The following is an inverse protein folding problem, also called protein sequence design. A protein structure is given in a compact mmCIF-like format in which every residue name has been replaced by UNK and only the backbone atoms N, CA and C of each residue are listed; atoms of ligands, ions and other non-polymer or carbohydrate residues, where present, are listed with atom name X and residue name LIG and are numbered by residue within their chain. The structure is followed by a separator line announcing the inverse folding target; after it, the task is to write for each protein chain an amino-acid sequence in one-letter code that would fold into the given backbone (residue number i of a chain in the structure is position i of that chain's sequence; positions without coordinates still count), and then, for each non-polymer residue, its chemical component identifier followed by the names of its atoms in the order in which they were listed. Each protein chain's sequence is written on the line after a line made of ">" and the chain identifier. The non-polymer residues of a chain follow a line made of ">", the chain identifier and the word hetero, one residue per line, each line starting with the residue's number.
data_IF_244562012229
#
_entry.id   IF_244562012229
#
_cell.length_a   1.000
_cell.length_b   1.000
_cell.length_c   1.000
_cell.angle_alpha   90.00
_cell.angle_beta   90.00
_cell.angle_gamma   90.00
#
_symmetry.space_group_name_H-M   'P 1'
#
loop_
_entity.id
_entity.type
_entity.pdbx_description
1 polymer ?
#
# COMPACT_ATOMS: atom_id res chain seq x y z
N UNK A 1 1.31 -26.58 -17.09
CA UNK A 1 0.27 -26.98 -16.37
C UNK A 1 1.66 -26.83 -14.93
N UNK A 2 2.82 -27.08 -14.88
CA UNK A 2 3.70 -27.67 -13.91
C UNK A 2 4.84 -26.50 -13.66
N UNK A 3 4.57 -25.40 -14.28
CA UNK A 3 5.21 -23.88 -13.58
C UNK A 3 5.13 -23.86 -12.46
N UNK A 4 6.07 -22.82 -11.71
CA UNK A 4 6.24 -22.68 -10.37
C UNK A 4 5.64 -21.17 -10.56
N UNK A 5 4.86 -21.41 -9.73
CA UNK A 5 3.77 -19.65 -9.59
C UNK A 5 5.06 -18.79 -9.23
N UNK A 6 6.39 -18.54 -8.92
CA UNK A 6 7.03 -17.75 -8.83
C UNK A 6 7.79 -17.82 -10.03
N UNK A 7 8.03 -18.65 -10.96
CA UNK A 7 8.59 -18.67 -12.37
C UNK A 7 7.79 -17.68 -12.92
N UNK A 8 6.77 -18.04 -12.91
CA UNK A 8 5.96 -17.38 -13.90
C UNK A 8 5.36 -15.73 -13.15
N UNK A 9 6.59 -15.00 -12.16
CA UNK A 9 6.23 -13.67 -11.74
C UNK A 9 4.69 -13.71 -10.92
N UNK A 10 4.37 -14.52 -10.18
CA UNK A 10 3.33 -14.47 -9.00
C UNK A 10 4.00 -13.91 -8.00
N UNK A 11 3.45 -12.37 -7.79
CA UNK A 11 3.70 -11.57 -6.74
C UNK A 11 2.48 -11.98 -5.77
N UNK A 12 2.53 -11.38 -4.97
CA UNK A 12 1.88 -11.10 -3.69
C UNK A 12 0.61 -9.98 -3.69
N UNK A 13 0.54 -9.67 -5.07
CA UNK A 13 -0.72 -9.34 -5.51
C UNK A 13 -1.66 -9.59 -6.22
N UNK A 14 -0.85 -10.65 -7.43
CA UNK A 14 -1.50 -11.39 -7.94
C UNK A 14 -2.38 -12.60 -7.45
N UNK A 15 -1.97 -12.97 -6.31
CA UNK A 15 -2.83 -13.50 -5.12
C UNK A 15 -4.14 -13.01 -4.80
N UNK A 16 -4.20 -11.72 -4.67
CA UNK A 16 -5.12 -10.94 -3.99
C UNK A 16 -6.17 -10.60 -5.45
N UNK A 17 -5.94 -10.66 -6.55
CA UNK A 17 -6.69 -10.29 -7.93
C UNK A 17 -7.46 -11.71 -8.34
N UNK A 18 -6.30 -13.14 -7.73
CA UNK A 18 -6.99 -14.51 -8.06
C UNK A 18 -7.69 -14.76 -6.83
N UNK A 19 -7.93 -14.51 -5.57
CA UNK A 19 -9.22 -14.54 -4.75
C UNK A 19 -10.06 -13.77 -5.07
N UNK A 20 -10.18 -12.88 -5.97
CA UNK A 20 -11.08 -11.72 -6.47
C UNK A 20 -11.74 -12.41 -7.53
N UNK A 21 -11.33 -13.22 -8.04
CA UNK A 21 -11.51 -13.74 -9.57
C UNK A 21 -11.97 -15.16 -8.84
N UNK A 22 -11.85 -15.69 -8.24
CA UNK A 22 -12.31 -17.16 -7.79
C UNK A 22 -13.87 -16.36 -6.89
N UNK A 23 -13.42 -15.69 -6.18
CA UNK A 23 -14.86 -14.75 -5.37
C UNK A 23 -15.86 -14.92 -6.52
N UNK A 24 -15.93 -13.89 -7.57
CA UNK A 24 -16.36 -13.35 -9.09
C UNK A 24 -17.27 -15.08 -9.73
N UNK A 25 -15.89 -16.24 -9.35
CA UNK A 25 -16.34 -16.49 -10.36
C UNK A 25 -17.61 -17.62 -9.91
N UNK A 26 -17.77 -17.43 -8.36
CA UNK A 26 -19.10 -18.05 -7.56
C UNK A 26 -18.18 -19.31 -6.62
N UNK A 27 -16.84 -19.28 -6.51
CA UNK A 27 -15.81 -20.10 -5.80
C UNK A 27 -15.57 -19.41 -4.58
N UNK A 28 -15.29 -20.30 -3.24
CA UNK A 28 -14.81 -19.72 -2.22
C UNK A 28 -13.79 -19.09 -1.73
N UNK A 29 -13.29 -18.03 -0.82
CA UNK A 29 -12.44 -17.37 -0.52
C UNK A 29 -11.16 -18.99 -0.28
N UNK A 30 -10.10 -19.37 -1.10
CA UNK A 30 -9.03 -20.33 -0.51
C UNK A 30 -8.64 -20.11 0.92
N UNK A 31 -8.71 -21.05 1.43
CA UNK A 31 -8.16 -20.99 2.56
C UNK A 31 -6.53 -20.13 2.61
N UNK A 32 -6.21 -19.56 3.17
CA UNK A 32 -4.52 -18.92 3.46
C UNK A 32 -3.52 -19.89 3.56
N UNK A 33 -3.73 -20.97 4.20
CA UNK A 33 -2.93 -22.04 4.28
C UNK A 33 -2.69 -23.05 3.01
N UNK A 34 -4.21 -23.02 2.46
CA UNK A 34 -3.99 -23.91 1.12
C UNK A 34 -3.24 -22.92 -0.19
N UNK A 35 -3.09 -21.87 0.26
CA UNK A 35 -2.74 -20.82 -0.55
C UNK A 35 -1.28 -20.69 -0.50
N UNK A 36 -0.56 -20.79 0.63
CA UNK A 36 1.16 -21.13 1.43
C UNK A 36 1.35 -22.55 0.47
N UNK A 37 0.64 -23.74 0.76
CA UNK A 37 0.57 -25.21 0.33
C UNK A 37 0.95 -25.02 -1.60
N UNK A 38 0.42 -24.01 -2.13
CA UNK A 38 0.43 -23.89 -3.58
C UNK A 38 1.28 -23.47 -3.68
N UNK A 39 3.23 -24.19 -4.73
CA UNK A 39 3.38 -23.68 -5.75
C UNK A 39 3.36 -23.93 -7.48
N UNK A 40 2.53 -24.00 -7.90
CA UNK A 40 2.44 -24.57 -9.04
C UNK A 40 0.81 -24.65 -9.73
N UNK A 41 1.18 -23.71 -10.57
CA UNK A 41 -0.40 -23.86 -11.36
C UNK A 41 -1.37 -25.09 -11.27
N UNK A 42 -1.32 -26.43 -11.03
CA UNK A 42 -1.63 -27.38 -10.90
C UNK A 42 -2.11 -28.03 -9.77
N UNK A 43 -1.49 -27.17 -8.56
CA UNK A 43 -2.21 -27.13 -7.42
C UNK A 43 -3.45 -26.28 -6.84
N UNK A 44 -2.74 -24.87 -7.72
CA UNK A 44 -4.06 -23.91 -7.65
C UNK A 44 -4.92 -24.54 -7.96
N UNK A 45 -5.09 -24.86 -9.65
CA UNK A 45 -6.56 -25.59 -10.05
C UNK A 45 -7.40 -26.51 -9.14
N UNK A 46 -6.22 -27.88 -8.39
CA UNK A 46 -6.52 -28.35 -7.63
C UNK A 46 -7.33 -28.14 -6.12
N UNK A 47 -6.67 -26.78 -5.61
CA UNK A 47 -6.86 -26.31 -4.58
C UNK A 47 -8.65 -25.61 -4.70
N UNK A 48 -8.40 -24.89 -5.56
CA UNK A 48 -10.04 -24.23 -6.49
C UNK A 48 -10.56 -25.70 -6.69
N UNK A 49 -10.70 -26.15 -7.12
CA UNK A 49 -11.42 -27.60 -7.30
C UNK A 49 -12.12 -28.25 -5.79
N UNK A 50 -11.19 -28.60 -4.83
CA UNK A 50 -11.48 -29.18 -3.77
C UNK A 50 -12.05 -28.26 -2.40
N UNK A 51 -12.26 -27.18 -2.95
CA UNK A 51 -13.30 -26.25 -1.64
C UNK A 51 -14.81 -26.58 -1.46
N UNK A 52 -14.56 -27.51 -0.34
CA UNK A 52 -15.71 -28.71 0.03
C UNK A 52 -16.57 -27.23 0.50
N UNK A 53 -18.61 -27.59 -0.22
CA UNK A 53 -19.01 -26.17 0.22
C UNK A 53 -19.40 -26.26 2.13
N UNK A 54 -18.68 -27.13 3.00
CA UNK A 54 -19.73 -27.87 4.22
C UNK A 54 -19.01 -26.55 5.23
N UNK A 55 -17.53 -26.39 4.95
CA UNK A 55 -16.45 -25.39 6.66
C UNK A 55 -17.36 -23.63 6.31
N UNK A 56 -17.85 -23.53 7.18
CA UNK A 56 -18.48 -22.38 8.01
C UNK A 56 -16.90 -21.48 8.87
N UNK A 57 -16.60 -20.74 8.09
CA UNK A 57 -15.35 -19.91 8.89
C UNK A 57 -15.83 -20.37 10.37
N UNK A 58 -14.68 -21.50 10.51
CA UNK A 58 -14.38 -21.50 12.27
C UNK A 58 -13.35 -21.11 12.72
N UNK A 59 -13.34 -20.45 13.88
CA UNK A 59 -12.71 -19.35 14.69
C UNK A 59 -10.98 -19.77 14.16
N UNK A 60 -10.26 -19.25 13.85
CA UNK A 60 -8.69 -19.68 13.22
C UNK A 60 -7.33 -19.43 15.06
N UNK A 61 -6.67 -20.40 14.62
CA UNK A 61 -6.46 -20.78 16.39
C UNK A 61 -5.49 -19.34 16.03
N UNK A 62 -5.30 -18.12 17.69
CA UNK A 62 -4.08 -17.18 17.17
C UNK A 62 -3.70 -17.30 16.96
N UNK A 63 -2.69 -17.37 16.10
CA UNK A 63 -1.16 -17.86 15.80
C UNK A 63 -0.27 -17.11 16.69
N UNK A 64 0.18 -17.78 17.69
CA UNK A 64 1.25 -17.15 19.17
C UNK A 64 3.10 -16.44 17.42
N UNK A 65 2.85 -15.71 18.00
CA UNK A 65 3.68 -14.61 17.68
C UNK A 65 5.07 -15.35 17.85
N UNK A 66 5.93 -15.61 17.44
CA UNK A 66 7.16 -16.29 17.38
C UNK A 66 7.58 -14.86 17.54
N UNK A 67 7.97 -14.39 19.54
CA UNK A 67 9.22 -13.89 19.54
C UNK A 67 10.14 -13.98 19.36
N UNK A 68 10.85 -13.69 18.46
CA UNK A 68 12.48 -13.68 17.93
C UNK A 68 13.13 -13.26 19.72
N UNK A 69 13.25 -14.21 20.26
CA UNK A 69 14.23 -14.43 21.03
C UNK A 69 15.63 -12.51 21.38
N UNK A 70 15.54 -12.63 20.27
CA UNK A 70 16.91 -11.54 19.69
C UNK A 70 16.45 -9.94 19.50
N UNK A 71 15.01 -9.83 20.04
CA UNK A 71 14.77 -8.27 19.48
C UNK A 71 14.98 -7.40 21.30
N UNK A 72 15.67 -6.25 20.43
CA UNK A 72 16.60 -5.39 21.18
C UNK A 72 15.33 -4.53 22.01
N UNK A 73 15.18 -5.34 23.23
CA UNK A 73 13.94 -3.87 24.23
C UNK A 73 14.80 -2.60 24.68
N UNK A 74 14.74 -1.62 23.85
CA UNK A 74 15.01 -0.15 23.76
C UNK A 74 14.26 0.11 25.63
N UNK A 75 14.84 0.34 26.59
CA UNK A 75 14.08 0.83 27.88
C UNK A 75 13.01 2.53 27.42
N UNK A 76 11.96 2.86 27.85
CA UNK A 76 11.15 3.80 26.93
C UNK A 76 11.48 5.03 27.81
N UNK A 77 12.22 5.28 28.34
CA UNK A 77 12.85 6.84 28.42
C UNK A 77 13.69 6.96 27.25
N UNK A 78 15.12 5.80 27.35
CA UNK A 78 15.80 6.42 25.90
C UNK A 78 15.01 5.85 24.78
N UNK A 79 13.79 5.07 24.70
CA UNK A 79 12.78 5.66 23.13
C UNK A 79 11.99 7.23 23.12
N UNK A 80 11.97 7.56 24.17
CA UNK A 80 11.01 8.94 24.35
C UNK A 80 11.81 9.81 23.71
N UNK A 81 13.40 9.61 24.20
CA UNK A 81 14.70 10.63 23.88
C UNK A 81 14.75 10.67 22.40
N UNK A 82 14.75 9.49 22.13
CA UNK A 82 15.35 8.75 20.48
C UNK A 82 14.23 9.57 19.35
N UNK A 83 12.63 9.22 19.99
CA UNK A 83 11.75 9.80 19.19
C UNK A 83 12.57 10.93 19.24
N UNK A 84 12.14 11.87 20.42
CA UNK A 84 12.12 13.18 20.14
C UNK A 84 13.79 13.98 18.95
N UNK A 85 14.43 13.01 19.80
CA UNK A 85 15.78 13.35 17.93
C UNK A 85 15.61 13.39 16.92
N UNK A 86 14.65 11.81 16.66
CA UNK A 86 13.77 11.77 15.41
C UNK A 86 13.15 12.84 14.52
N UNK A 87 12.18 13.18 15.65
CA UNK A 87 11.32 14.18 15.29
C UNK A 87 11.58 15.51 14.82
N UNK A 88 13.11 15.88 15.68
CA UNK A 88 13.71 17.12 15.39
C UNK A 88 14.66 17.36 14.37
N UNK A 89 14.94 16.18 14.16
CA UNK A 89 16.07 15.97 12.75
C UNK A 89 14.84 16.02 11.69
N UNK A 90 13.89 15.20 11.48
CA UNK A 90 12.59 15.68 10.13
C UNK A 90 12.11 16.80 10.55
N UNK A 91 12.00 17.36 11.58
CA UNK A 91 11.62 19.20 11.50
C UNK A 91 12.48 20.04 11.09
N UNK A 92 13.90 19.81 11.30
CA UNK A 92 15.15 20.38 10.72
C UNK A 92 15.02 20.03 9.40
N UNK A 93 14.87 18.76 8.57
CA UNK A 93 14.86 18.34 7.15
C UNK A 93 13.89 19.06 6.73
N UNK A 94 12.86 19.28 6.88
CA UNK A 94 11.81 19.66 6.25
C UNK A 94 11.67 21.16 6.14
N UNK A 95 12.49 21.75 7.37
CA UNK A 95 11.52 23.12 7.61
C UNK A 95 13.42 23.80 7.25
N UNK A 96 14.17 23.50 7.75
CA UNK A 96 15.71 24.22 7.93
C UNK A 96 16.42 23.91 6.54
N UNK A 97 16.35 22.15 6.00
CA UNK A 97 17.30 21.89 4.59
C UNK A 97 15.99 22.26 3.70
N UNK A 98 15.35 22.24 3.57
CA UNK A 98 14.20 21.31 2.19
C UNK A 98 13.59 23.21 2.09
N UNK A 99 12.66 23.11 1.03
CA UNK A 99 12.45 24.22 1.21
C UNK A 99 10.77 23.75 1.16
N UNK A 100 9.96 23.68 2.15
CA UNK A 100 8.77 22.63 1.93
C UNK A 100 7.64 23.15 2.04
N UNK A 101 7.03 22.99 1.23
CA UNK A 101 5.21 23.00 0.84
C UNK A 101 4.28 22.48 1.52
N UNK A 102 3.32 22.76 2.30
CA UNK A 102 2.03 21.91 2.20
C UNK A 102 1.06 22.72 1.47
N UNK A 103 0.17 21.94 1.05
CA UNK A 103 -1.25 22.44 0.88
C UNK A 103 -2.46 21.58 0.88
N UNK A 104 -3.34 21.98 1.52
CA UNK A 104 -4.98 21.22 1.98
C UNK A 104 -4.34 20.23 2.86
N UNK A 105 -4.08 20.69 3.94
CA UNK A 105 -4.24 20.42 5.45
C UNK A 105 -5.73 19.82 6.06
N UNK A 106 -6.09 20.66 5.77
CA UNK A 106 -7.82 20.71 5.87
C UNK A 106 -8.66 19.79 5.59
N UNK A 107 -7.78 19.14 4.37
CA UNK A 107 -8.58 18.12 3.81
C UNK A 107 -8.28 16.62 5.00
N UNK A 108 -7.50 16.44 5.98
CA UNK A 108 -7.02 15.71 6.49
C UNK A 108 -8.32 14.85 7.50
N UNK A 109 -9.11 14.31 7.78
CA UNK A 109 -10.06 13.96 8.50
C UNK A 109 -9.52 13.82 9.77
N UNK A 110 -10.15 13.92 11.01
CA UNK A 110 -9.65 14.01 12.33
C UNK A 110 -10.67 13.01 13.54
N UNK A 111 -11.68 12.34 12.87
CA UNK A 111 -12.51 11.56 13.54
C UNK A 111 -12.99 10.23 13.17
N UNK A 112 -12.59 9.75 12.00
CA UNK A 112 -12.39 8.34 11.07
C UNK A 112 -10.76 8.54 11.29
N UNK A 113 -10.90 6.85 11.31
CA UNK A 113 -9.60 6.60 10.52
C UNK A 113 -9.42 5.93 9.03
N UNK A 114 -8.00 6.14 8.05
CA UNK A 114 -8.21 5.87 6.86
C UNK A 114 -7.44 5.64 6.54
N UNK A 115 -6.87 4.89 5.13
CA UNK A 115 -6.14 4.95 4.34
C UNK A 115 -5.37 6.29 3.58
N UNK A 116 -4.10 6.25 4.24
CA UNK A 116 -3.26 7.47 3.63
C UNK A 116 -2.49 6.44 2.03
N UNK A 117 -2.76 7.50 1.12
CA UNK A 117 -2.49 6.52 -0.10
C UNK A 117 -1.09 7.80 -1.20
N UNK A 118 -0.31 8.31 -0.77
CA UNK A 118 0.70 9.12 -1.57
C UNK A 118 1.37 8.43 -2.92
N UNK A 119 1.65 8.94 -3.70
CA UNK A 119 3.04 8.37 -4.88
C UNK A 119 4.05 8.54 -4.28
N UNK A 120 5.38 7.77 -4.83
CA UNK A 120 6.35 7.49 -3.96
C UNK A 120 7.33 7.21 -5.24
N UNK A 121 8.30 8.34 -4.73
CA UNK A 121 9.42 8.70 -5.40
C UNK A 121 10.91 8.55 -4.54
N UNK A 122 10.91 8.99 -3.17
CA UNK A 122 12.03 8.68 -2.21
C UNK A 122 11.54 8.36 -0.84
N UNK A 123 12.82 7.92 0.10
CA UNK A 123 12.31 7.31 1.36
C UNK A 123 12.58 8.70 1.98
N UNK A 124 12.20 9.49 1.89
CA UNK A 124 11.88 11.04 2.85
C UNK A 124 10.36 11.41 2.59
N UNK A 125 9.69 10.84 1.66
CA UNK A 125 8.05 10.72 1.54
C UNK A 125 7.46 10.54 2.30
N UNK A 126 8.10 9.56 3.26
CA UNK A 126 7.00 9.33 4.58
C UNK A 126 7.17 9.85 5.55
N UNK A 127 7.84 10.61 5.72
CA UNK A 127 7.81 11.80 6.31
C UNK A 127 7.50 12.90 6.00
N UNK A 128 7.58 13.74 5.23
CA UNK A 128 6.95 14.38 4.44
C UNK A 128 5.36 14.40 4.89
N UNK A 129 4.29 13.32 4.53
CA UNK A 129 3.42 12.77 4.28
C UNK A 129 2.98 12.72 5.47
N UNK A 130 3.83 12.54 6.78
CA UNK A 130 3.40 12.53 8.04
C UNK A 130 3.29 14.17 8.48
N UNK A 131 4.33 14.76 7.76
CA UNK A 131 4.11 16.39 8.55
C UNK A 131 3.08 17.33 7.80
N UNK A 132 2.39 16.59 6.35
CA UNK A 132 1.06 17.11 5.51
C UNK A 132 -0.30 16.67 6.89
N UNK A 133 0.20 15.75 7.57
CA UNK A 133 -1.27 15.54 8.42
C UNK A 133 -1.40 15.80 9.55
N UNK A 134 -0.46 16.53 9.84
CA UNK A 134 0.31 17.15 11.32
C UNK A 134 0.11 16.10 12.10
N UNK A 135 0.84 16.89 13.17
CA UNK A 135 1.30 15.95 14.80
C UNK A 135 0.35 14.77 14.85
N UNK A 136 -0.89 15.13 15.66
CA UNK A 136 -2.02 14.21 16.19
C UNK A 136 -2.27 13.01 15.23
N UNK A 137 -2.48 13.41 13.87
CA UNK A 137 -2.79 12.74 13.17
C UNK A 137 -1.82 11.31 12.88
N UNK A 138 -0.34 12.29 12.67
CA UNK A 138 0.78 11.81 12.36
C UNK A 138 1.30 10.62 13.36
N UNK A 139 1.03 10.60 14.61
CA UNK A 139 1.27 9.87 15.73
C UNK A 139 0.31 8.49 15.33
N UNK A 140 -1.03 8.84 15.28
CA UNK A 140 -2.13 7.81 14.79
C UNK A 140 -1.91 6.71 13.35
N UNK A 141 -1.01 7.42 12.68
CA UNK A 141 -0.75 6.75 11.36
C UNK A 141 0.52 5.75 11.30
N UNK A 142 0.61 4.97 11.06
CA UNK A 142 1.40 3.61 10.88
C UNK A 142 2.11 3.35 9.19
N UNK A 143 2.82 3.85 8.98
CA UNK A 143 3.71 3.65 7.58
C UNK A 143 3.89 1.74 7.49
N UNK A 144 3.61 1.31 6.31
CA UNK A 144 3.12 -0.10 5.94
C UNK A 144 4.60 0.10 4.83
N UNK A 145 5.56 -0.61 5.50
CA UNK A 145 6.97 -0.87 4.76
C UNK A 145 7.27 -2.13 4.27
N UNK A 146 8.00 -2.01 3.29
CA UNK A 146 8.81 -3.29 3.30
C UNK A 146 9.68 -4.03 3.79
N UNK A 147 9.41 -5.20 4.33
CA UNK A 147 10.55 -6.11 5.21
C UNK A 147 11.78 -6.02 4.76
N UNK A 148 11.65 -6.83 3.43
CA UNK A 148 13.01 -6.82 3.09
C UNK A 148 14.53 -5.69 2.88
N UNK A 149 14.06 -4.26 2.97
CA UNK A 149 14.88 -3.09 3.19
C UNK A 149 14.80 -2.71 4.54
N UNK A 150 13.90 -2.85 5.01
CA UNK A 150 14.03 -1.95 6.67
C UNK A 150 13.98 -2.95 7.65
N UNK A 151 14.20 -3.78 7.60
CA UNK A 151 14.15 -5.27 8.85
C UNK A 151 15.64 -6.73 8.28
N UNK A 152 16.19 -5.74 7.19
CA UNK A 152 17.08 -6.90 6.98
C UNK A 152 18.47 -7.00 8.06
N UNK A 153 19.05 -6.36 8.96
CA UNK A 153 19.53 -6.52 9.74
C UNK A 153 18.94 -5.95 11.33
N UNK A 154 19.24 -6.61 12.53
CA UNK A 154 18.99 -6.41 13.82
C UNK A 154 18.85 -5.59 14.23
N UNK A 155 19.78 -4.22 13.59
CA UNK A 155 19.87 -2.94 13.81
C UNK A 155 18.70 -2.01 13.71
N UNK A 156 18.49 -2.28 11.96
CA UNK A 156 17.69 -1.59 11.37
C UNK A 156 16.45 -1.83 11.98
N UNK A 157 16.30 -3.13 12.41
CA UNK A 157 14.79 -3.60 12.80
C UNK A 157 14.23 -3.01 14.39
N UNK A 158 15.65 -3.02 15.42
CA UNK A 158 15.50 -2.43 16.38
C UNK A 158 15.53 -1.17 16.49
N UNK A 159 15.91 -0.31 15.33
CA UNK A 159 15.63 1.12 14.81
C UNK A 159 14.19 1.11 14.74
N UNK A 160 13.57 0.70 13.68
CA UNK A 160 12.19 0.43 13.65
C UNK A 160 10.97 0.31 14.41
N UNK A 161 11.26 -1.07 15.03
CA UNK A 161 10.35 -1.40 15.94
C UNK A 161 10.25 -0.40 16.93
N UNK A 162 11.08 0.09 17.67
CA UNK A 162 11.66 1.68 18.58
C UNK A 162 11.34 2.78 18.19
N UNK A 163 11.48 3.11 17.40
CA UNK A 163 11.62 4.54 17.35
C UNK A 163 10.89 5.10 15.83
N UNK A 164 9.88 3.56 14.98
CA UNK A 164 9.34 4.83 13.76
C UNK A 164 7.83 3.70 14.22
N UNK A 165 7.09 4.14 13.56
CA UNK A 165 5.53 3.72 13.62
C UNK A 165 5.41 2.73 11.80
N UNK A 166 6.79 2.00 11.69
CA UNK A 166 6.89 1.29 10.36
C UNK A 166 6.46 -0.08 10.79
N UNK A 167 5.79 -0.80 10.27
CA UNK A 167 4.85 -2.21 9.87
C UNK A 167 6.00 -3.10 8.83
N UNK A 168 6.54 -4.01 9.43
CA UNK A 168 6.80 -4.82 7.88
C UNK A 168 5.95 -5.17 6.94
N UNK A 169 6.07 -5.59 5.86
CA UNK A 169 5.41 -6.15 4.85
C UNK A 169 6.28 -6.74 3.94
N UNK A 170 6.37 -8.17 4.15
CA UNK A 170 7.22 -9.09 3.12
C UNK A 170 6.55 -8.96 1.65
N UNK A 171 7.71 -8.68 0.81
CA UNK A 171 7.40 -8.87 -0.78
C UNK A 171 7.11 -10.16 -1.23
N UNK A 172 8.22 -11.16 -0.76
CA UNK A 172 7.96 -12.32 -1.20
C UNK A 172 7.89 -13.36 -0.10
N UNK A 173 7.34 -13.07 1.15
CA UNK A 173 6.56 -13.86 1.68
C UNK A 173 4.97 -14.21 1.71
N UNK A 174 4.41 -14.42 3.12
CA UNK A 174 2.78 -14.13 3.04
C UNK A 174 1.75 -13.11 2.87
N UNK A 175 2.10 -12.73 1.66
CA UNK A 175 1.02 -11.61 1.51
C UNK A 175 -0.32 -11.40 2.72
N UNK A 176 -0.26 -12.63 3.18
CA UNK A 176 -1.74 -12.36 3.94
C UNK A 176 -1.21 -11.92 5.39
N UNK A 177 0.32 -12.53 5.72
CA UNK A 177 0.25 -11.94 6.96
C UNK A 177 0.64 -10.60 6.85
N UNK A 178 0.83 -9.93 5.82
CA UNK A 178 1.23 -8.19 5.47
C UNK A 178 -0.07 -7.51 5.65
N UNK A 179 -1.27 -8.46 4.89
CA UNK A 179 -2.53 -7.99 4.84
C UNK A 179 -3.28 -7.84 6.34
N UNK A 180 -3.11 -9.37 6.94
CA UNK A 180 -3.72 -9.35 8.04
C UNK A 180 -3.11 -8.35 9.15
N UNK A 181 -1.82 -7.64 8.98
CA UNK A 181 -1.46 -6.34 10.03
C UNK A 181 -1.92 -5.52 9.65
N UNK A 182 -1.86 -4.83 8.22
CA UNK A 182 -2.64 -3.98 8.13
C UNK A 182 -3.95 -3.60 8.41
N UNK A 183 -5.01 -4.98 8.52
CA UNK A 183 -6.06 -5.10 8.53
C UNK A 183 -6.47 -4.64 10.31
N UNK A 184 -5.68 -5.48 11.01
CA UNK A 184 -5.34 -5.42 12.47
C UNK A 184 -5.23 -4.24 12.80
N UNK A 185 -4.09 -2.85 12.41
CA UNK A 185 -4.10 -1.87 12.48
C UNK A 185 -5.34 -0.68 12.26
N UNK A 186 -5.93 -1.20 11.40
CA UNK A 186 -7.30 -0.70 10.65
C UNK A 186 -8.31 -0.72 11.64
N UNK A 187 -8.36 -1.93 11.76
CA UNK A 187 -9.39 -2.38 13.33
C UNK A 187 -8.70 -1.65 14.80
N UNK A 188 -7.92 -1.65 14.77
CA UNK A 188 -7.48 -0.93 15.90
C UNK A 188 -7.78 0.07 15.85
N UNK A 189 -8.37 0.83 15.13
CA UNK A 189 -8.46 2.60 14.51
C UNK A 189 -7.56 3.27 14.35
N UNK A 190 -6.37 3.10 14.03
CA UNK A 190 -5.09 3.71 13.13
C UNK A 190 -5.58 4.01 11.90
N UNK A 191 -4.21 4.96 11.21
CA UNK A 191 -4.47 5.31 9.65
C UNK A 191 -3.22 4.08 9.14
N UNK A 192 -3.53 3.96 7.89
CA UNK A 192 -2.32 3.19 7.43
C UNK A 192 -2.29 4.26 6.32
N UNK A 193 -0.56 4.53 6.47
CA UNK A 193 0.30 4.99 5.38
C UNK A 193 0.57 4.09 4.23
N UNK A 194 0.04 3.65 3.06
CA UNK A 194 0.53 3.18 2.24
C UNK A 194 0.83 3.67 0.60
N UNK A 195 2.01 3.12 0.07
CA UNK A 195 2.17 3.50 -0.89
C UNK A 195 2.10 2.81 -1.95
N UNK A 196 0.92 2.70 -2.99
CA UNK A 196 -0.11 2.11 -3.51
C UNK A 196 0.86 1.56 -5.13
N UNK A 197 1.91 2.45 -5.30
CA UNK A 197 2.68 2.15 -6.74
C UNK A 197 3.47 0.88 -5.77
N UNK A 198 3.75 0.20 -4.84
CA UNK A 198 4.49 -0.96 -4.42
C UNK A 198 5.54 -0.82 -4.50
N UNK A 199 6.43 0.29 -4.81
CA UNK A 199 7.70 0.39 -4.48
C UNK A 199 8.34 2.22 -5.50
N UNK A 200 9.45 2.63 -4.99
CA UNK A 200 9.97 3.76 -5.22
C UNK A 200 10.01 4.24 -6.83
N UNK A 201 9.53 4.94 -7.56
CA UNK A 201 9.80 4.90 -8.78
C UNK A 201 11.03 5.97 -9.00
N UNK A 202 11.81 5.17 -10.09
CA UNK A 202 13.26 5.66 -10.57
C UNK A 202 13.18 6.72 -11.83
N UNK A 203 11.80 6.76 -12.53
CA UNK A 203 11.95 7.80 -13.41
C UNK A 203 11.70 8.92 -12.65
N UNK A 204 10.77 9.29 -11.61
CA UNK A 204 10.24 10.27 -10.76
C UNK A 204 8.50 10.82 -11.29
N UNK A 205 8.34 9.76 -12.44
CA UNK A 205 7.04 9.77 -12.80
C UNK A 205 5.95 8.79 -11.67
N UNK A 206 4.80 8.88 -11.54
CA UNK A 206 3.70 7.73 -11.05
C UNK A 206 3.44 6.65 -11.72
N UNK A 207 3.60 5.37 -10.98
CA UNK A 207 2.97 4.33 -11.83
C UNK A 207 2.18 4.00 -11.48
N UNK A 208 1.61 3.04 -12.07
CA UNK A 208 0.06 2.73 -11.73
C UNK A 208 -0.29 1.92 -10.71
N UNK A 209 -1.04 2.31 -9.73
CA UNK A 209 -1.63 1.74 -8.45
C UNK A 209 -2.24 0.61 -8.53
N UNK A 210 -1.24 -0.32 -7.56
CA UNK A 210 -1.75 -1.33 -7.05
C UNK A 210 -3.32 -1.79 -6.49
N UNK A 211 -4.12 -2.92 -6.79
CA UNK A 211 -5.74 -2.80 -6.36
C UNK A 211 -5.79 -3.23 -4.72
N UNK A 212 -4.39 -3.60 -4.22
CA UNK A 212 -4.29 -3.37 -2.91
C UNK A 212 -5.21 -2.47 -2.25
N UNK A 213 -4.82 -1.36 -2.45
CA UNK A 213 -5.44 0.00 -1.27
C UNK A 213 -7.36 -0.27 -2.24
N UNK A 214 -7.39 -0.79 -2.90
CA UNK A 214 -9.10 -1.14 -3.22
C UNK A 214 -9.57 -2.22 -2.76
N UNK A 215 -8.87 -3.05 -2.23
CA UNK A 215 -9.39 -4.46 -1.60
C UNK A 215 -9.31 -4.07 0.15
N UNK A 216 -8.18 -3.43 0.53
CA UNK A 216 -7.75 -2.85 2.02
C UNK A 216 -9.99 -1.81 2.11
N UNK A 217 -9.69 -1.01 1.69
CA UNK A 217 -10.59 0.16 1.61
C UNK A 217 -12.13 -0.49 1.06
N UNK A 218 -12.58 -1.13 0.72
CA UNK A 218 -13.75 -2.02 0.22
C UNK A 218 -14.36 -3.38 1.48
N UNK A 219 -13.10 -3.70 1.83
CA UNK A 219 -13.31 -5.03 2.74
C UNK A 219 -13.53 -4.09 4.49
N UNK A 220 -12.43 -3.16 4.69
CA UNK A 220 -12.50 -2.83 5.83
C UNK A 220 -14.23 -1.87 6.40
N UNK A 221 -14.29 -1.25 5.18
CA UNK A 221 -14.92 0.00 5.22
C UNK A 221 -14.51 1.06 5.47
N UNK A 222 -13.34 0.97 4.92
CA UNK A 222 -12.08 2.62 5.33
C UNK A 222 -12.47 3.36 4.17
N UNK A 223 -12.40 5.30 4.64
CA UNK A 223 -12.02 5.92 3.08
C UNK A 223 -10.92 6.03 2.57
N UNK A 224 -9.99 6.52 1.61
CA UNK A 224 -8.95 6.87 1.32
C UNK A 224 -8.33 8.27 1.33
N UNK A 225 -7.28 8.82 1.94
CA UNK A 225 -6.77 10.21 1.51
C UNK A 225 -5.73 10.15 0.66
N UNK A 226 -6.03 10.62 -0.80
CA UNK A 226 -5.00 10.97 -1.50
C UNK A 226 -4.55 12.06 -1.12
N UNK A 227 -2.58 11.93 -1.18
CA UNK A 227 -2.10 13.21 -1.11
C UNK A 227 -0.63 13.29 -2.30
N UNK A 228 -0.50 13.58 -3.09
CA UNK A 228 0.64 14.62 -3.97
C UNK A 228 1.81 15.19 -3.58
N UNK A 229 2.72 14.12 -3.77
CA UNK A 229 4.29 14.54 -3.51
C UNK A 229 5.18 14.78 -4.78
N UNK A 230 5.50 16.02 -3.98
CA UNK A 230 6.63 16.28 -5.71
C UNK A 230 8.00 16.73 -4.87
N UNK A 231 9.14 17.08 -5.82
CA UNK A 231 10.33 17.08 -5.80
C UNK A 231 11.43 16.70 -4.45
N UNK A 232 10.75 15.39 -4.09
CA UNK A 232 11.53 14.08 -3.11
C UNK A 232 12.35 13.66 -4.08
N UNK A 233 11.81 13.27 -5.06
CA UNK A 233 13.10 12.41 -6.16
C UNK A 233 14.30 13.62 -7.13
N UNK A 234 14.37 14.75 -6.90
CA UNK A 234 15.20 15.51 -7.38
C UNK A 234 16.23 15.86 -5.84
N UNK A 235 15.38 15.90 -4.76
CA UNK A 235 16.34 15.99 -3.83
C UNK A 235 16.37 15.35 -3.10
N UNK A 236 16.60 14.24 -3.22
CA UNK A 236 17.08 12.46 -2.42
C UNK A 236 16.83 11.48 -3.37
N UNK A 237 17.37 11.44 -4.43
CA UNK A 237 17.24 10.70 -5.41
C UNK A 237 17.72 8.91 -4.57
N UNK A 238 17.61 7.62 -5.27
CA UNK A 238 17.36 6.40 -4.79
C UNK A 238 19.08 6.03 -3.99
N UNK A 239 19.48 5.81 -2.95
CA UNK A 239 20.91 5.68 -2.25
C UNK A 239 21.29 7.11 -1.87
N UNK A 240 20.66 8.31 -1.64
CA UNK A 240 20.86 9.07 -1.41
C UNK A 240 20.22 9.41 0.04
N UNK A 241 21.37 9.52 1.45
CA UNK A 241 20.87 9.35 2.61
C UNK A 241 21.29 11.24 3.41
N UNK A 242 22.01 11.54 3.06
CA UNK A 242 22.29 12.47 3.58
C UNK A 242 22.10 14.01 2.55
N UNK A 243 21.90 14.62 2.96
CA UNK A 243 21.58 16.05 1.91
C UNK A 243 22.73 16.35 1.45
N UNK A 244 23.29 16.64 0.16
CA UNK A 244 24.19 16.62 -0.44
C UNK A 244 23.90 18.07 -1.51
N UNK A 245 24.70 19.37 -1.46
CA UNK A 245 24.17 20.01 -2.62
C UNK A 245 23.12 20.37 -3.32
N UNK A 246 22.26 19.55 -4.13
CA UNK A 246 21.08 20.07 -4.56
C UNK A 246 20.10 19.55 -3.97
N UNK A 247 20.11 19.02 -2.09
CA UNK A 247 19.24 18.91 -1.52
C UNK A 247 18.91 20.24 -0.65
N UNK A 248 19.91 20.77 -0.59
CA UNK A 248 20.17 21.73 0.68
C UNK A 248 19.29 23.27 -0.32
N UNK A 249 17.79 23.69 -0.03
CA UNK A 249 16.71 24.30 -0.36
C UNK A 249 16.13 23.69 -1.75
N UNK A 250 16.47 22.65 -1.74
CA UNK A 250 15.45 22.20 -3.08
C UNK A 250 13.84 22.25 -2.36
N UNK A 251 12.92 22.55 -3.87
CA UNK A 251 11.29 22.75 -3.42
C UNK A 251 11.21 21.69 -3.29
N UNK A 252 10.37 21.06 -2.06
CA UNK A 252 9.54 19.86 -2.64
C UNK A 252 7.96 19.73 -1.40
N UNK A 253 7.11 19.07 -1.61
CA UNK A 253 5.95 19.45 -1.04
C UNK A 253 4.97 18.04 -0.89
N UNK A 254 4.19 18.52 -0.18
CA UNK A 254 2.73 17.86 -0.53
C UNK A 254 1.51 18.43 -0.39
N UNK A 255 0.76 17.65 -0.84
CA UNK A 255 -0.57 18.53 -1.31
C UNK A 255 -1.82 17.28 -1.24
N UNK A 256 -2.61 17.47 0.11
CA UNK A 256 -3.30 16.52 0.61
C UNK A 256 -4.63 16.86 -0.34
N UNK A 257 -4.89 15.82 -0.85
CA UNK A 257 -6.89 15.53 -1.75
C UNK A 257 -7.44 15.73 -0.49
N UNK A 258 -8.85 15.29 -1.46
CA UNK A 258 -9.86 15.49 -1.13
C UNK A 258 -10.00 14.10 -0.71
N UNK A 259 -10.69 14.17 0.75
CA UNK A 259 -11.07 12.61 1.18
C UNK A 259 -11.89 11.62 0.58
N UNK A 260 -11.65 10.64 0.36
CA UNK A 260 -12.95 9.60 -0.68
C UNK A 260 -13.27 9.16 0.41
N UNK A 261 -14.33 8.90 0.97
CA UNK A 261 -15.30 8.75 2.04
C UNK A 261 -15.73 7.12 1.63
N UNK A 262 -15.79 5.86 2.60
CA UNK A 262 -16.27 4.86 1.94
C UNK A 262 -17.34 5.02 1.46
N UNK A 263 -18.48 5.42 1.60
CA UNK A 263 -19.72 5.07 0.76
C UNK A 263 -19.79 5.75 -0.87
N UNK A 264 -18.47 6.69 -0.82
CA UNK A 264 -18.46 6.73 -2.36
C UNK A 264 -17.84 5.84 -2.96
N UNK A 265 -16.74 5.26 -2.63
CA UNK A 265 -16.18 4.26 -2.89
C UNK A 265 -16.89 3.15 -3.32
N UNK A 266 -17.97 2.34 -2.46
CA UNK A 266 -18.98 1.56 -2.39
C UNK A 266 -19.90 1.87 -3.70
N UNK A 267 -20.38 3.00 -3.52
CA UNK A 267 -21.40 3.33 -4.47
C UNK A 267 -20.97 3.29 -6.10
N UNK A 268 -19.51 3.57 -6.08
CA UNK A 268 -18.77 3.62 -7.44
C UNK A 268 -18.68 2.42 -7.98
N UNK A 269 -18.30 1.39 -7.27
CA UNK A 269 -18.66 -0.07 -7.57
C UNK A 269 -19.23 -0.99 -7.06
N UNK A 270 -20.50 -0.43 -7.07
CA UNK A 270 -22.02 -1.49 -6.76
C UNK A 270 -21.95 -2.25 -8.13
N UNK A 271 -22.08 -3.58 -8.02
CA UNK A 271 -22.48 -4.35 -9.34
C UNK A 271 -21.05 -4.35 -9.79
N UNK A 272 -20.19 -4.19 -9.98
CA UNK A 272 -18.66 -4.63 -10.37
C UNK A 272 -18.18 -5.82 -9.83
N UNK A 273 -17.82 -7.02 -10.13
CA UNK A 273 -17.09 -7.88 -10.06
C UNK A 273 -15.85 -7.27 -9.11
N UNK A 274 -15.46 -8.13 -7.96
CA UNK A 274 -14.68 -7.53 -6.81
C UNK A 274 -13.02 -6.93 -7.14
N UNK A 275 -12.90 -7.99 -8.21
CA UNK A 275 -11.29 -7.73 -9.01
C UNK A 275 -11.12 -6.43 -9.82
N UNK A 276 -12.58 -6.26 -10.24
CA UNK A 276 -12.49 -5.03 -11.32
C UNK A 276 -12.80 -3.84 -10.28
N UNK A 277 -13.71 -4.13 -9.39
CA UNK A 277 -13.99 -2.71 -8.16
C UNK A 277 -12.92 -2.61 -7.55
N UNK A 278 -11.42 -3.45 -7.05
CA UNK A 278 -10.36 -3.05 -6.48
C UNK A 278 -9.20 -1.93 -7.42
N UNK A 279 -9.25 -2.52 -8.98
CA UNK A 279 -9.04 -1.73 -9.49
C UNK A 279 -9.61 -0.68 -10.01
N UNK A 280 -10.48 -0.48 -10.12
CA UNK A 280 -11.50 1.16 -9.81
C UNK A 280 -10.82 2.45 -8.82
N UNK A 281 -11.35 1.48 -7.65
CA UNK A 281 -10.98 2.34 -6.73
C UNK A 281 -9.23 2.70 -6.42
N UNK A 282 -8.88 1.78 -6.84
CA UNK A 282 -6.70 2.64 -6.78
C UNK A 282 -6.89 3.49 -7.66
N UNK A 283 -7.53 3.07 -9.34
CA UNK A 283 -7.43 4.30 -10.56
C UNK A 283 -8.24 5.50 -10.07
N UNK A 284 -9.26 5.23 -9.01
CA UNK A 284 -10.01 6.76 -8.42
C UNK A 284 -8.68 7.24 -7.49
N UNK A 285 -8.13 6.32 -7.05
CA UNK A 285 -6.70 7.42 -6.28
C UNK A 285 -6.10 7.97 -6.92
N UNK A 286 -5.40 7.22 -8.11
CA UNK A 286 -4.72 7.90 -8.83
C UNK A 286 -4.69 9.14 -9.52
N UNK A 287 -5.99 8.83 -10.08
CA UNK A 287 -6.86 10.11 -10.79
C UNK A 287 -6.91 11.11 -9.99
N UNK A 288 -7.13 11.32 -8.68
CA UNK A 288 -7.33 12.37 -7.64
C UNK A 288 -5.76 13.01 -7.51
N UNK A 289 -4.18 12.12 -7.40
CA UNK A 289 -3.48 12.35 -7.49
C UNK A 289 -2.57 13.50 -8.64
N UNK A 290 -3.05 12.51 -9.64
CA UNK A 290 -2.58 13.26 -11.18
C UNK A 290 -3.36 14.06 -11.30
N UNK A 291 -5.01 14.57 -11.07
CA UNK A 291 -5.27 15.99 -10.71
C UNK A 291 -4.69 16.83 -9.84
N UNK A 292 -4.24 16.42 -9.06
CA UNK A 292 -3.19 17.92 -8.40
C UNK A 292 -2.53 18.27 -8.40
N UNK A 293 -1.11 17.07 -9.08
CA UNK A 293 -0.18 16.99 -9.86
C UNK A 293 -0.33 18.01 -11.21
N UNK A 294 -1.69 17.94 -12.31
CA UNK A 294 -1.38 19.03 -13.13
C UNK A 294 -2.27 19.85 -13.04
N UNK A 295 -2.82 20.29 -11.37
CA UNK A 295 -3.63 21.31 -11.47
C UNK A 295 -4.87 21.26 -12.18
N UNK A 296 -5.10 20.41 -12.64
CA UNK A 296 -6.36 20.13 -12.87
C UNK A 296 -7.93 19.64 -11.80
N UNK A 297 -9.03 19.19 -12.56
CA UNK A 297 -10.14 19.11 -11.51
C UNK A 297 -10.99 18.08 -12.61
N UNK A 298 -10.28 17.38 -13.24
CA UNK A 298 -10.97 16.17 -14.23
C UNK A 298 -11.52 15.41 -13.65
N UNK A 299 -13.49 15.03 -13.60
CA UNK A 299 -13.92 14.54 -13.01
C UNK A 299 -13.34 12.74 -13.44
N UNK A 300 -13.40 11.87 -12.45
CA UNK A 300 -13.48 10.60 -13.27
C UNK A 300 -14.23 9.92 -13.56
N UNK A 301 -14.58 9.45 -14.62
CA UNK A 301 -15.23 8.66 -15.33
C UNK A 301 -14.98 6.94 -15.51
N UNK A 302 -15.87 6.22 -14.28
CA UNK A 302 -16.06 4.74 -14.19
C UNK A 302 -16.21 4.05 -15.65
N UNK A 303 -17.50 4.61 -16.69
CA UNK A 303 -17.37 3.83 -17.85
C UNK A 303 -16.46 4.29 -18.92
N UNK A 304 -15.85 5.36 -18.81
CA UNK A 304 -14.38 5.12 -19.62
C UNK A 304 -13.45 4.39 -19.13
N UNK A 305 -12.91 4.19 -18.41
CA UNK A 305 -12.37 3.56 -17.91
C UNK A 305 -12.53 2.26 -17.75
N UNK A 306 -13.76 1.18 -17.36
CA UNK A 306 -14.01 0.22 -17.85
C UNK A 306 -14.02 -0.28 -19.07
N UNK A 307 -13.89 0.70 -20.12
CA UNK A 307 -14.32 0.37 -21.63
C UNK A 307 -12.93 0.50 -21.76
N UNK A 308 -12.25 1.21 -21.64
CA UNK A 308 -10.47 0.90 -22.03
C UNK A 308 -10.00 -0.44 -21.30
N UNK A 309 -10.26 -0.40 -20.32
CA UNK A 309 -9.74 -1.92 -19.65
C UNK A 309 -9.71 -2.97 -20.58
N UNK A 310 -11.40 -2.91 -21.10
CA UNK A 310 -12.18 -4.18 -22.16
C UNK A 310 -11.51 -4.10 -23.44
N UNK A 311 -10.97 -3.11 -23.62
CA UNK A 311 -10.21 -2.57 -25.21
C UNK A 311 -8.97 -3.33 -24.74
N UNK A 312 -8.27 -2.98 -23.98
CA UNK A 312 -6.59 -3.64 -23.76
C UNK A 312 -6.88 -5.03 -23.75
N UNK A 313 -7.66 -5.98 -22.60
CA UNK A 313 -7.86 -7.19 -22.45
C UNK A 313 -8.00 -8.09 -23.73
N UNK A 314 -9.09 -7.26 -24.78
CA UNK A 314 -9.31 -7.76 -25.82
C UNK A 314 -7.84 -7.43 -27.24
N UNK A 315 -6.93 -6.79 -26.96
CA UNK A 315 -5.97 -6.34 -27.73
C UNK A 315 -4.77 -8.10 -27.06
N UNK A 316 -4.77 -7.83 -25.76
CA UNK A 316 -4.07 -8.76 -25.76
C UNK A 316 -4.16 -10.00 -25.84
N UNK A 317 -5.55 -10.49 -25.68
CA UNK A 317 -5.95 -12.00 -26.54
C UNK A 317 -5.89 -12.79 -27.81
N UNK A 318 -5.50 -11.25 -28.44
CA UNK A 318 -5.22 -11.30 -30.17
C UNK A 318 -3.83 -11.50 -29.98
N UNK A 319 -2.85 -11.47 -29.36
CA UNK A 319 -1.40 -11.26 -29.33
C UNK A 319 -1.26 -12.64 -28.97
N UNK A 320 -1.36 -13.61 -28.10
CA UNK A 320 -0.98 -14.62 -27.72
C UNK A 320 -1.37 -15.42 -29.03
N UNK A 321 0.05 -16.38 -29.38
CA UNK A 321 0.17 -17.08 -30.01
C UNK A 321 -0.58 -18.01 -29.77
N UNK A 322 -1.65 -18.57 -30.67
CA UNK A 322 -1.92 -19.74 -30.83
C UNK A 322 -0.87 -21.03 -30.79
N UNK A 323 -0.94 -21.85 -29.46
CA UNK A 323 0.00 -23.09 -29.28
C UNK A 323 -1.36 -23.70 -30.05
N UNK A 324 -0.73 -24.34 -31.18
CA UNK A 324 -1.27 -25.64 -32.05
C UNK A 324 -0.73 -27.03 -31.16
N UNK A 325 -1.77 -27.21 -30.55
CA UNK A 325 -1.68 -28.80 -30.11
C UNK A 325 -1.05 -29.72 -30.65
#
# INVERSE_FOLDING_TARGET
>A
VEDKLADLGFDSLMFVELQAAVEDAGGRVLSPDTLNEVQSVRELLTAVQRVDKSKKLADEPKAEEKKDDDDIVIPSIVRRVGNAVVDFATDTLYDGVLNTKIEGEANVPRHVNFIVAPNHTSHIDTGLVKKALGKDVAEQTVAVAAADYWFDTKYKRAYMNNFTTLVPIERTGSLRQSLRHVTQILNEGYNALIFPEGGRQESGQIAEFKPIIGYLALNQKIGILPIYIWGTFDAFPKGTIIPKGKSIGAKVGAKVGRFLEYDELAKMTEGVPNTEAYRLVAARVQHEIENMRDGKREKFDVDAIRKAWKAERRRSRKQEPVIDN
#
